data_IF_356241356652
#
_entry.id   IF_356241356652
#
_cell.length_a   1.000
_cell.length_b   1.000
_cell.length_c   1.000
_cell.angle_alpha   90.00
_cell.angle_beta   90.00
_cell.angle_gamma   90.00
#
_symmetry.space_group_name_H-M   'P 1'
#
loop_
_entity.id
_entity.type
_entity.pdbx_description
1 polymer ?
#
# COMPACT_ATOMS: atom_id res chain seq x y z
N UNK A 1 -20.01 -22.27 -4.26
CA UNK A 1 -18.55 -22.37 -4.13
C UNK A 1 -18.14 -20.17 -4.03
N UNK A 2 -17.17 -20.33 -3.20
CA UNK A 2 -16.62 -18.99 -2.56
C UNK A 2 -15.62 -18.79 -4.41
N UNK A 3 -15.51 -17.20 -4.73
CA UNK A 3 -15.47 -17.02 -5.35
C UNK A 3 -14.59 -15.58 -4.92
N UNK A 4 -13.32 -15.94 -5.37
CA UNK A 4 -12.32 -14.67 -4.96
C UNK A 4 -12.25 -13.52 -6.19
N UNK A 5 -12.39 -12.63 -5.73
CA UNK A 5 -12.08 -11.23 -6.77
C UNK A 5 -10.82 -10.91 -6.76
N UNK A 6 -10.00 -11.68 -7.76
CA UNK A 6 -8.79 -11.64 -8.20
C UNK A 6 -8.34 -9.98 -9.07
N UNK A 7 -9.30 -9.58 -9.79
CA UNK A 7 -9.21 -8.18 -10.47
C UNK A 7 -8.65 -7.10 -9.40
N UNK A 8 -9.85 -6.90 -8.36
CA UNK A 8 -9.68 -5.80 -6.92
C UNK A 8 -8.68 -6.38 -6.16
N UNK A 9 -8.57 -7.61 -6.08
CA UNK A 9 -7.68 -8.12 -4.86
C UNK A 9 -6.76 -9.19 -5.30
N UNK A 10 -5.88 -9.27 -6.10
CA UNK A 10 -4.69 -10.09 -6.62
C UNK A 10 -4.15 -10.68 -6.13
N UNK A 11 -3.81 -9.87 -4.88
CA UNK A 11 -2.98 -10.91 -3.80
C UNK A 11 -4.00 -11.66 -2.90
N UNK A 12 -3.05 -12.66 -2.14
CA UNK A 12 -3.87 -13.32 -1.49
C UNK A 12 -2.97 -13.39 0.18
N UNK A 13 -4.01 -13.31 1.22
CA UNK A 13 -3.44 -13.40 2.06
C UNK A 13 -2.35 -14.55 2.53
N UNK A 14 -1.93 -14.94 3.33
CA UNK A 14 -1.41 -16.25 3.91
C UNK A 14 -2.44 -17.52 4.43
N UNK A 15 -3.03 -16.93 4.93
CA UNK A 15 -4.67 -18.04 5.13
C UNK A 15 -5.15 -18.55 4.08
N UNK A 16 -5.36 -17.67 2.92
CA UNK A 16 -6.14 -17.85 2.06
C UNK A 16 -5.38 -18.91 0.74
N UNK A 17 -3.85 -18.97 0.96
CA UNK A 17 -2.80 -19.62 0.18
C UNK A 17 -3.18 -20.69 1.46
N UNK A 18 -2.44 -20.86 2.05
CA UNK A 18 -2.12 -22.22 3.08
C UNK A 18 -3.21 -23.43 3.39
N UNK A 19 -4.24 -22.13 3.89
CA UNK A 19 -5.69 -22.57 5.09
C UNK A 19 -6.26 -23.39 4.01
N UNK A 20 -6.78 -22.28 2.69
CA UNK A 20 -8.10 -22.82 1.92
C UNK A 20 -7.53 -23.00 0.63
N UNK A 21 -6.53 -23.34 0.73
CA UNK A 21 -6.00 -23.96 -0.37
C UNK A 21 -6.24 -23.09 -2.10
N UNK A 22 -6.58 -21.30 -1.70
CA UNK A 22 -6.92 -20.91 -2.76
C UNK A 22 -5.58 -20.61 -3.78
N UNK A 23 -5.37 -20.51 -5.05
CA UNK A 23 -4.93 -19.93 -6.20
C UNK A 23 -4.97 -18.88 -6.56
N UNK A 24 -4.19 -17.79 -6.85
CA UNK A 24 -4.42 -17.14 -7.68
C UNK A 24 -3.73 -17.22 -9.33
N UNK A 25 -4.76 -16.63 -10.10
CA UNK A 25 -4.12 -16.56 -11.51
C UNK A 25 -2.92 -15.53 -11.69
N UNK A 26 -2.61 -14.66 -10.67
CA UNK A 26 -1.84 -14.00 -10.76
C UNK A 26 -0.88 -14.27 -10.09
N UNK A 27 0.71 -13.66 -10.21
CA UNK A 27 1.85 -13.99 -9.55
C UNK A 27 1.72 -13.09 -8.46
N UNK A 28 1.82 -13.37 -6.98
CA UNK A 28 2.21 -12.78 -5.77
C UNK A 28 3.21 -11.90 -5.90
N UNK A 29 2.66 -10.43 -5.26
CA UNK A 29 3.95 -9.41 -4.97
C UNK A 29 4.50 -9.51 -3.68
N UNK A 30 5.87 -10.35 -3.90
CA UNK A 30 6.62 -10.79 -1.95
C UNK A 30 7.77 -10.05 -2.24
N UNK A 31 8.15 -8.59 -3.39
CA UNK A 31 9.09 -8.08 -3.46
C UNK A 31 9.35 -6.96 -3.32
N UNK A 32 10.10 -5.72 -2.93
CA UNK A 32 10.26 -4.26 -3.59
C UNK A 32 9.88 -4.30 -5.49
N UNK A 33 9.40 -3.44 -5.30
CA UNK A 33 9.09 -3.16 -7.03
C UNK A 33 8.87 -1.72 -7.46
N UNK A 34 8.94 -1.12 -8.77
CA UNK A 34 8.39 0.26 -9.25
C UNK A 34 7.51 0.17 -9.81
N UNK A 35 6.40 1.36 -9.75
CA UNK A 35 4.82 0.91 -10.37
C UNK A 35 4.99 2.58 -10.39
N UNK A 36 3.97 2.88 -11.58
CA UNK A 36 3.28 3.86 -12.09
C UNK A 36 2.10 4.12 -11.24
N UNK A 37 1.81 5.61 -10.32
CA UNK A 37 0.74 5.82 -10.04
C UNK A 37 -0.29 6.40 -10.95
N UNK A 38 -1.44 5.48 -11.19
CA UNK A 38 -2.40 6.00 -12.27
C UNK A 38 -3.37 6.53 -11.74
N UNK A 39 -3.75 6.46 -9.88
CA UNK A 39 -5.00 7.30 -9.46
C UNK A 39 -4.35 7.52 -8.31
N UNK A 40 -4.95 8.64 -7.54
CA UNK A 40 -5.33 8.49 -6.05
C UNK A 40 -6.26 8.51 -5.56
N UNK A 41 -6.70 7.64 -4.96
CA UNK A 41 -8.22 7.83 -3.88
C UNK A 41 -8.21 8.43 -2.90
N UNK A 42 -7.28 8.70 -1.72
CA UNK A 42 -7.21 9.69 -0.47
C UNK A 42 -5.99 9.35 -0.46
N UNK A 43 -5.14 9.98 1.12
CA UNK A 43 -4.14 10.06 1.44
C UNK A 43 -3.58 8.60 1.97
N UNK A 44 -3.95 7.45 1.85
CA UNK A 44 -3.28 6.39 1.84
C UNK A 44 -3.68 4.96 1.23
N UNK A 45 -4.64 5.63 -0.23
CA UNK A 45 -5.20 4.16 -1.06
C UNK A 45 -5.09 4.74 -2.40
N UNK A 46 -4.08 4.33 -3.66
CA UNK A 46 -3.50 4.73 -4.51
C UNK A 46 -3.55 3.31 -5.28
N UNK A 47 -3.86 3.36 -7.07
CA UNK A 47 -4.05 2.86 -8.22
C UNK A 47 -2.16 2.44 -8.24
N UNK A 48 -1.80 1.91 -8.88
CA UNK A 48 -0.53 1.21 -9.59
C UNK A 48 -0.77 0.52 -10.58
N UNK A 49 -0.20 0.60 -11.54
CA UNK A 49 0.71 -0.02 -12.61
C UNK A 49 1.63 -0.46 -13.06
N UNK A 50 1.75 -1.58 -13.46
CA UNK A 50 3.37 -2.14 -13.74
C UNK A 50 3.81 -2.82 -14.94
N UNK A 51 4.83 -3.25 -15.06
CA UNK A 51 5.48 -3.89 -16.62
C UNK A 51 4.92 -5.57 -16.14
N UNK A 52 4.95 -5.79 -15.34
CA UNK A 52 4.64 -7.29 -14.88
C UNK A 52 3.15 -7.68 -14.40
N UNK A 53 2.44 -6.97 -15.05
CA UNK A 53 0.98 -7.50 -14.40
C UNK A 53 0.20 -6.68 -15.19
N UNK A 54 -0.78 -7.16 -15.92
CA UNK A 54 -1.62 -6.77 -17.58
C UNK A 54 -2.75 -5.73 -16.68
N UNK A 55 -2.98 -5.48 -15.81
CA UNK A 55 -4.16 -5.11 -15.26
C UNK A 55 -3.58 -4.00 -13.94
N UNK A 56 -4.30 -2.90 -13.64
CA UNK A 56 -3.92 -2.36 -12.45
C UNK A 56 -4.49 -2.50 -11.35
N UNK A 57 -3.71 -2.35 -10.26
CA UNK A 57 -4.20 -2.91 -8.57
C UNK A 57 -4.41 -2.03 -7.76
N UNK A 58 -4.75 -2.20 -6.88
CA UNK A 58 -4.65 -0.99 -5.70
C UNK A 58 -3.69 -1.45 -4.21
N UNK A 59 -3.07 -0.19 -4.00
CA UNK A 59 -2.18 -0.17 -3.44
C UNK A 59 -2.76 0.71 -1.59
N UNK A 60 -2.91 0.04 -0.49
CA UNK A 60 -3.32 0.65 0.88
C UNK A 60 -1.51 1.33 1.37
N UNK A 61 -1.36 2.27 1.73
CA UNK A 61 -0.05 3.13 2.58
C UNK A 61 -0.12 1.84 4.10
N UNK A 62 0.59 1.24 4.25
CA UNK A 62 1.19 0.53 5.44
C UNK A 62 1.33 1.44 6.58
N UNK A 63 1.03 1.33 8.04
CA UNK A 63 1.19 1.50 8.90
C UNK A 63 0.60 2.81 9.05
N UNK A 64 -0.18 3.26 8.28
CA UNK A 64 -0.99 5.22 8.53
C UNK A 64 -2.03 4.72 8.46
N UNK A 65 -3.15 5.85 8.77
CA UNK A 65 -4.47 6.07 8.52
C UNK A 65 -4.41 7.70 7.88
N UNK A 66 -4.65 7.59 6.45
CA UNK A 66 -5.20 9.01 6.09
C UNK A 66 -6.94 9.19 6.53
N UNK A 67 -7.37 10.49 6.73
CA UNK A 67 -8.96 10.67 6.94
C UNK A 67 -9.54 10.58 5.12
N UNK A 68 -10.37 9.83 4.86
CA UNK A 68 -11.65 9.16 4.15
C UNK A 68 -11.58 10.65 3.49
N UNK A 69 -12.16 10.79 2.20
CA UNK A 69 -12.25 11.62 1.34
C UNK A 69 -13.28 13.01 1.89
N UNK A 70 -14.80 12.54 2.47
CA UNK A 70 -15.69 12.96 3.19
C UNK A 70 -16.02 13.12 4.68
N UNK A 71 -14.13 13.05 4.70
CA UNK A 71 -13.93 12.80 6.48
C UNK A 71 -13.16 14.52 6.83
N UNK A 72 -13.24 15.43 8.00
CA UNK A 72 -12.34 16.47 7.74
C UNK A 72 -10.87 16.29 7.38
N UNK A 73 -10.32 16.97 6.62
CA UNK A 73 -9.05 16.70 6.06
C UNK A 73 -8.43 15.89 5.18
N UNK A 74 -10.17 15.46 4.90
CA UNK A 74 -9.78 14.41 3.45
C UNK A 74 -9.75 14.66 2.31
N UNK A 75 -10.00 15.80 2.12
CA UNK A 75 -9.85 16.17 0.41
C UNK A 75 -8.42 16.96 0.67
N UNK A 76 -7.49 17.48 1.79
CA UNK A 76 -6.37 17.80 1.70
C UNK A 76 -5.43 16.87 1.75
N UNK A 77 -5.51 15.79 2.64
CA UNK A 77 -4.60 14.65 2.68
C UNK A 77 -4.49 14.37 1.01
N UNK A 78 -5.61 14.11 0.53
CA UNK A 78 -5.59 13.25 -1.33
C UNK A 78 -5.45 14.61 -1.60
N UNK A 79 -5.51 15.39 -1.83
CA UNK A 79 -4.77 16.46 -2.68
C UNK A 79 -3.32 16.48 -2.51
N UNK A 80 -2.90 16.44 -1.38
CA UNK A 80 -1.14 16.57 -1.63
C UNK A 80 -0.61 15.42 -1.91
N UNK A 81 -1.37 14.52 -1.62
CA UNK A 81 -1.10 13.01 -2.32
C UNK A 81 -0.71 13.09 -3.50
N UNK A 82 -1.59 13.55 -4.37
CA UNK A 82 -1.77 13.62 -5.45
C UNK A 82 -1.21 14.34 -6.10
N UNK A 83 -0.89 16.24 -5.72
CA UNK A 83 0.59 16.71 -6.42
C UNK A 83 1.51 16.15 -6.02
N UNK A 84 1.86 15.10 -5.31
CA UNK A 84 2.94 14.78 -4.89
C UNK A 84 3.43 13.47 -6.33
N UNK A 85 2.34 12.20 -6.17
CA UNK A 85 2.60 11.22 -7.12
C UNK A 85 1.87 10.59 -8.22
N UNK A 86 0.50 11.48 -8.79
CA UNK A 86 0.02 11.20 -9.75
C UNK A 86 0.68 10.90 -10.78
N UNK A 87 0.41 9.93 -11.75
CA UNK A 87 1.34 10.24 -12.68
C UNK A 87 3.09 10.46 -13.02
N UNK A 88 3.16 9.48 -11.34
CA UNK A 88 4.23 9.46 -11.43
C UNK A 88 5.00 8.14 -11.18
N UNK A 89 6.59 7.91 -11.37
CA UNK A 89 6.88 6.29 -10.83
C UNK A 89 7.25 6.51 -9.14
N UNK A 90 7.27 5.68 -8.75
CA UNK A 90 7.00 5.16 -7.19
C UNK A 90 7.93 4.09 -6.91
N UNK A 91 8.89 3.60 -5.78
CA UNK A 91 9.23 2.31 -5.58
C UNK A 91 8.41 2.36 -4.14
N UNK A 92 7.90 0.48 -4.15
CA UNK A 92 6.92 0.09 -3.41
C UNK A 92 7.96 -0.71 -2.64
N UNK A 93 8.36 -0.31 -0.97
CA UNK A 93 8.92 -1.26 -0.28
C UNK A 93 7.79 -2.33 0.43
N UNK A 94 7.94 -3.47 0.35
CA UNK A 94 6.91 -4.59 0.80
C UNK A 94 7.76 -5.06 1.99
N UNK A 95 6.76 -5.57 3.21
CA UNK A 95 6.90 -5.92 4.05
C UNK A 95 6.35 -7.71 4.11
N UNK A 96 7.26 -8.62 4.09
CA UNK A 96 6.75 -9.67 3.82
C UNK A 96 5.79 -10.23 5.06
N UNK A 97 5.87 -9.92 6.42
CA UNK A 97 5.58 -10.12 7.09
C UNK A 97 4.06 -9.56 6.95
N UNK A 98 3.85 -8.58 6.69
CA UNK A 98 2.66 -8.04 6.42
C UNK A 98 2.50 -7.39 5.41
N UNK A 99 2.10 -7.96 4.49
CA UNK A 99 1.88 -7.78 2.86
C UNK A 99 0.91 -7.55 2.35
N UNK A 100 -0.27 -7.87 2.73
CA UNK A 100 -1.88 -7.67 2.53
C UNK A 100 -2.52 -7.01 3.59
N UNK A 101 -3.74 -6.37 3.51
CA UNK A 101 -4.64 -6.27 4.42
C UNK A 101 -5.81 -7.30 4.34
N UNK A 102 -6.74 -7.13 5.15
CA UNK A 102 -7.82 -8.34 5.52
C UNK A 102 -8.34 -8.38 4.31
N UNK A 103 -8.75 -7.54 3.21
CA UNK A 103 -9.47 -7.21 2.63
C UNK A 103 -8.37 -7.92 0.96
N UNK A 104 -7.34 -8.37 1.03
CA UNK A 104 -6.70 -8.92 0.03
C UNK A 104 -6.20 -7.30 -1.05
N UNK A 105 -5.89 -6.39 -0.28
CA UNK A 105 -5.34 -5.30 -0.93
C UNK A 105 -3.58 -5.74 -0.16
N UNK A 106 -2.87 -5.40 -1.39
CA UNK A 106 -1.10 -4.99 -1.17
C UNK A 106 -1.07 -4.03 -0.32
N UNK A 107 -0.33 -3.99 0.69
CA UNK A 107 0.18 -2.54 1.51
C UNK A 107 1.74 -2.66 1.29
N UNK A 108 2.10 -1.54 1.58
CA UNK A 108 3.83 -1.22 1.23
C UNK A 108 3.67 0.43 1.54
N UNK A 109 5.26 0.55 1.93
CA UNK A 109 5.63 1.91 2.03
C UNK A 109 5.93 2.63 0.87
N UNK A 110 5.30 4.40 0.46
CA UNK A 110 5.45 4.77 -1.32
C UNK A 110 6.62 5.45 -0.80
N UNK A 111 8.26 5.06 -1.85
CA UNK A 111 8.65 5.92 -1.71
C UNK A 111 8.69 6.52 -3.37
N UNK A 112 9.30 7.89 -3.07
CA UNK A 112 9.32 8.54 -3.94
C UNK A 112 10.52 9.67 -4.37
N UNK A 113 11.39 9.36 -4.96
CA UNK A 113 12.40 10.32 -4.98
C UNK A 113 13.20 10.43 -3.70
N UNK A 114 13.20 9.28 -3.29
CA UNK A 114 14.28 9.25 -1.74
C UNK A 114 13.31 9.27 -0.72
N UNK A 115 12.10 9.49 -0.80
CA UNK A 115 11.67 10.32 0.09
C UNK A 115 10.39 9.16 0.56
N UNK A 116 9.87 8.83 1.85
CA UNK A 116 9.15 7.55 2.42
C UNK A 116 7.85 8.89 2.79
N UNK A 117 6.97 9.08 1.91
CA UNK A 117 5.21 9.01 2.03
C UNK A 117 4.66 8.59 3.28
N UNK A 118 4.65 7.23 3.12
CA UNK A 118 3.83 7.46 5.00
C UNK A 118 4.36 8.03 5.60
N UNK A 119 5.96 8.14 5.84
CA UNK A 119 6.09 8.77 7.33
C UNK A 119 6.08 10.32 6.89
N UNK A 120 6.26 10.64 5.80
CA UNK A 120 6.07 12.41 5.63
C UNK A 120 4.47 12.97 5.64
N UNK A 121 3.75 11.89 5.15
CA UNK A 121 2.09 12.33 5.86
C UNK A 121 1.75 12.66 7.01
N UNK A 122 2.62 11.27 8.13
CA UNK A 122 1.89 11.85 9.42
C UNK A 122 2.79 13.13 10.08
N UNK A 123 4.16 12.87 9.70
CA UNK A 123 4.85 14.63 10.06
C UNK A 123 4.07 15.54 9.67
N UNK A 124 3.55 15.42 8.35
CA UNK A 124 3.10 17.21 7.74
C UNK A 124 1.42 17.36 8.09
N UNK A 125 0.73 16.12 9.27
CA UNK A 125 -0.33 15.73 9.47
C UNK A 125 -1.46 15.64 8.90
N UNK A 126 -1.06 15.12 7.60
CA UNK A 126 -2.02 14.61 6.57
C UNK A 126 -2.31 12.82 6.82
N UNK A 127 -1.97 12.10 7.92
CA UNK A 127 -2.15 11.02 8.12
C UNK A 127 -2.06 10.69 9.73
N UNK A 128 -2.47 10.13 10.54
CA UNK A 128 -2.08 9.52 11.55
C UNK A 128 -1.18 8.00 11.64
N UNK A 129 -0.01 7.42 12.60
CA UNK A 129 0.14 6.07 12.43
C UNK A 129 -1.12 5.26 12.39
N UNK A 130 -1.05 3.77 11.69
CA UNK A 130 -1.93 3.12 12.07
C UNK A 130 -1.80 2.57 13.17
N UNK A 131 -2.91 2.77 13.79
CA UNK A 131 -2.61 2.82 15.47
C UNK A 131 -2.45 1.78 16.26
N UNK A 132 -2.61 1.97 17.29
CA UNK A 132 -2.99 0.62 18.54
C UNK A 132 -4.24 -0.42 18.33
N UNK A 133 -5.06 0.31 17.34
CA UNK A 133 -6.03 -1.13 17.37
C UNK A 133 -5.39 -2.40 16.45
N UNK A 134 -4.60 -1.98 15.67
CA UNK A 134 -3.54 -3.15 15.22
C UNK A 134 -2.95 -3.63 16.35
N UNK A 135 -3.48 -5.13 16.46
CA UNK A 135 -2.56 -5.82 18.09
C UNK A 135 -1.31 -6.28 17.64
N UNK A 136 -0.94 -5.69 15.95
CA UNK A 136 0.80 -5.92 16.05
C UNK A 136 0.94 -4.79 16.08
N UNK A 137 2.83 -4.84 15.89
CA UNK A 137 4.12 -4.37 16.30
C UNK A 137 4.38 -3.16 14.99
N UNK A 138 4.00 -1.85 15.21
CA UNK A 138 4.25 -0.85 14.00
C UNK A 138 5.70 -1.33 13.50
N UNK A 139 6.17 -1.93 12.41
CA UNK A 139 7.38 -1.70 11.91
C UNK A 139 8.31 0.37 12.12
N UNK A 140 9.44 -0.58 12.13
CA UNK A 140 10.34 0.67 12.23
C UNK A 140 10.26 1.43 11.17
N UNK A 141 9.85 2.57 10.33
CA UNK A 141 9.90 2.47 9.14
C UNK A 141 11.12 3.11 8.24
N UNK A 142 12.32 4.02 9.11
CA UNK A 142 13.42 4.01 8.92
C UNK A 142 14.36 2.91 9.23
N UNK A 143 14.03 1.90 9.98
CA UNK A 143 14.84 0.97 10.01
C UNK A 143 14.61 0.25 8.42
N UNK A 144 13.66 -0.18 8.33
CA UNK A 144 13.32 -0.57 6.80
C UNK A 144 13.79 0.16 5.68
N UNK A 145 13.22 1.42 5.80
CA UNK A 145 14.07 1.73 4.66
C UNK A 145 15.82 1.47 4.90
N UNK A 146 16.36 1.63 5.44
CA UNK A 146 18.12 1.47 5.60
C UNK A 146 17.98 0.16 5.28
N UNK A 147 17.24 -0.63 5.54
CA UNK A 147 17.65 -2.33 4.73
C UNK A 147 17.36 -2.58 3.58
N UNK A 148 16.38 -1.86 2.94
CA UNK A 148 16.46 -1.58 1.57
C UNK A 148 17.01 -0.69 0.93
N UNK A 149 17.83 -0.05 1.58
CA UNK A 149 19.05 0.72 0.84
C UNK A 149 20.64 -0.18 0.41
N UNK A 150 20.59 -1.00 1.22
CA UNK A 150 21.31 -2.25 1.29
C UNK A 150 21.60 -2.61 -0.23
#
# INVERSE_FOLDING_TARGET
>A
MFEHDYKNYPELTNTELQEMGFTSPHKQITSDFYASVVKVHDGDTITLRVDFRDFDFPLRFLDINAPELSEDGGKESGDWLRNQILDQEVQIIININNRVDKYGRLLGYVIHKGINLNETEVIMGYATPFDQRNEGKIPNINKLLKEAEI
#
